data_IF_926227076844
#
_entry.id   IF_926227076844
#
_cell.length_a   1.000
_cell.length_b   1.000
_cell.length_c   1.000
_cell.angle_alpha   90.00
_cell.angle_beta   90.00
_cell.angle_gamma   90.00
#
_symmetry.space_group_name_H-M   'P 1'
#
loop_
_entity.id
_entity.type
_entity.pdbx_description
1 polymer ?
#
# COMPACT_ATOMS: atom_id res chain seq x y z
N UNK A 1 -2.65 27.64 -20.08
CA UNK A 1 -1.92 27.27 -20.34
C UNK A 1 -1.13 25.66 -19.96
N UNK A 2 -1.18 24.39 -20.44
CA UNK A 2 -0.91 23.25 -19.95
C UNK A 2 0.75 23.29 -19.82
N UNK A 3 1.21 23.25 -19.03
CA UNK A 3 2.95 22.87 -19.06
C UNK A 3 2.72 21.67 -19.43
N UNK A 4 3.08 21.61 -20.64
CA UNK A 4 4.12 20.11 -21.18
C UNK A 4 5.70 19.46 -20.70
N UNK A 5 5.56 18.63 -19.71
CA UNK A 5 7.03 18.25 -19.54
C UNK A 5 7.08 16.96 -20.32
N UNK A 6 8.59 16.71 -20.68
CA UNK A 6 9.36 15.37 -21.32
C UNK A 6 9.12 14.06 -19.95
N UNK A 7 8.24 14.52 -18.89
CA UNK A 7 7.66 13.42 -17.94
C UNK A 7 6.45 12.60 -17.87
N UNK A 8 6.02 11.53 -18.64
CA UNK A 8 4.97 10.80 -18.98
C UNK A 8 4.98 9.53 -17.60
N UNK A 9 3.95 10.60 -16.68
CA UNK A 9 3.18 9.52 -15.78
C UNK A 9 2.51 8.66 -15.54
N UNK A 10 1.53 8.52 -16.90
CA UNK A 10 0.87 7.69 -17.28
C UNK A 10 1.74 6.18 -18.23
N UNK A 11 2.51 6.58 -18.48
CA UNK A 11 3.24 5.66 -19.42
C UNK A 11 4.00 4.80 -18.68
N UNK A 12 3.79 2.90 -18.35
CA UNK A 12 5.09 2.28 -17.86
C UNK A 12 6.24 2.02 -17.74
N UNK A 13 6.71 2.39 -19.03
CA UNK A 13 7.92 2.24 -19.03
C UNK A 13 9.05 3.70 -18.29
N UNK A 14 8.03 4.68 -17.74
CA UNK A 14 8.88 5.49 -16.71
C UNK A 14 9.06 4.65 -15.33
N UNK A 15 7.49 3.97 -14.92
CA UNK A 15 7.85 3.58 -13.52
C UNK A 15 8.57 1.91 -13.48
N UNK A 16 9.27 1.75 -14.57
CA UNK A 16 10.30 0.53 -15.10
C UNK A 16 11.98 1.33 -14.50
N UNK A 17 12.32 2.65 -14.47
CA UNK A 17 13.04 3.50 -14.37
C UNK A 17 13.42 3.26 -13.17
N UNK A 18 14.80 3.36 -13.13
CA UNK A 18 15.65 3.25 -11.92
C UNK A 18 14.88 4.39 -10.68
N UNK A 19 14.70 3.83 -9.36
CA UNK A 19 14.22 4.70 -8.65
C UNK A 19 14.77 6.27 -8.18
N UNK A 20 16.43 6.17 -8.16
CA UNK A 20 16.29 7.55 -8.49
C UNK A 20 16.06 8.54 -9.56
N UNK A 21 16.25 8.06 -10.49
CA UNK A 21 15.53 8.46 -12.07
C UNK A 21 13.99 9.52 -11.50
N UNK A 22 13.35 8.32 -10.95
CA UNK A 22 12.01 8.67 -10.95
C UNK A 22 11.75 9.55 -9.79
N UNK A 23 12.44 9.70 -9.03
CA UNK A 23 12.69 10.62 -7.64
C UNK A 23 13.39 11.99 -8.41
N UNK A 24 14.01 12.00 -9.80
CA UNK A 24 14.44 13.68 -10.08
C UNK A 24 13.94 13.70 -10.75
N UNK A 25 12.86 13.08 -11.62
CA UNK A 25 12.01 13.54 -12.31
C UNK A 25 10.55 14.03 -11.38
N UNK A 26 10.45 13.63 -10.10
CA UNK A 26 9.56 14.32 -9.49
C UNK A 26 9.89 15.30 -8.50
N UNK A 27 11.64 15.57 -8.39
CA UNK A 27 11.90 17.16 -8.16
C UNK A 27 11.58 17.81 -8.30
N UNK A 28 12.16 17.79 -10.37
CA UNK A 28 11.58 19.03 -11.39
C UNK A 28 10.19 19.15 -11.44
N UNK A 29 9.47 18.56 -11.16
CA UNK A 29 8.08 18.42 -11.25
C UNK A 29 7.25 19.20 -9.84
N UNK A 30 8.02 19.08 -8.71
CA UNK A 30 7.88 20.28 -8.04
C UNK A 30 8.46 21.36 -7.96
N UNK A 31 9.41 21.39 -8.73
CA UNK A 31 9.88 23.09 -8.86
C UNK A 31 9.03 23.62 -9.88
N UNK A 32 7.85 23.12 -10.19
CA UNK A 32 6.68 23.85 -11.24
C UNK A 32 5.93 24.26 -10.52
N UNK A 33 5.65 26.03 -10.77
CA UNK A 33 4.58 26.82 -10.22
C UNK A 33 3.57 25.81 -10.12
N UNK A 34 3.11 24.85 -10.92
CA UNK A 34 1.41 24.60 -10.98
C UNK A 34 1.47 22.98 -11.29
N UNK A 35 0.84 22.10 -10.72
CA UNK A 35 0.63 21.21 -10.85
C UNK A 35 0.41 20.34 -12.57
N UNK A 36 1.40 19.85 -13.01
CA UNK A 36 1.18 19.38 -14.34
C UNK A 36 -0.14 18.61 -14.70
N UNK A 37 -0.74 18.51 -15.73
CA UNK A 37 -1.60 17.77 -16.52
C UNK A 37 -1.26 16.84 -17.10
N UNK A 38 -1.49 16.00 -16.86
CA UNK A 38 -0.76 14.59 -17.32
C UNK A 38 -2.22 13.80 -18.24
N UNK A 39 -1.80 13.38 -20.14
CA UNK A 39 -2.89 12.72 -20.46
C UNK A 39 -2.74 11.49 -20.11
N UNK A 40 -3.79 10.62 -20.13
CA UNK A 40 -4.01 9.22 -19.66
C UNK A 40 -3.83 8.40 -21.26
N UNK A 41 -3.12 7.24 -20.92
CA UNK A 41 -2.80 6.60 -22.19
C UNK A 41 -4.03 5.46 -21.98
N UNK A 42 -4.48 4.90 -23.57
CA UNK A 42 -5.49 4.23 -23.61
C UNK A 42 -5.32 2.84 -23.34
N UNK A 43 -6.03 1.89 -22.65
CA UNK A 43 -5.92 1.38 -22.07
C UNK A 43 -7.36 0.11 -22.99
N UNK A 44 -6.77 -1.06 -23.79
CA UNK A 44 -7.55 -1.64 -24.30
C UNK A 44 -9.02 -1.92 -23.85
N UNK A 45 -9.89 -1.76 -24.11
CA UNK A 45 -11.51 -2.14 -23.50
C UNK A 45 -11.73 -1.64 -22.03
N UNK A 46 -11.28 -0.48 -22.02
CA UNK A 46 -11.13 0.72 -21.09
C UNK A 46 -10.94 1.77 -21.81
N UNK A 47 -10.57 1.92 -22.16
CA UNK A 47 -10.31 3.13 -23.12
C UNK A 47 -9.11 4.42 -22.78
N UNK A 48 -9.02 5.85 -23.12
CA UNK A 48 -8.56 6.53 -22.41
C UNK A 48 -9.46 7.17 -21.93
N UNK A 49 -8.89 8.15 -20.83
CA UNK A 49 -9.14 9.10 -19.60
C UNK A 49 -9.28 10.64 -20.10
N UNK A 50 -9.74 11.39 -19.56
CA UNK A 50 -9.48 13.24 -20.06
C UNK A 50 -7.95 13.64 -19.48
N UNK A 51 -7.31 12.73 -18.61
CA UNK A 51 -6.49 12.94 -18.21
C UNK A 51 -6.60 13.16 -16.56
N UNK A 52 -5.55 13.72 -16.09
CA UNK A 52 -5.54 13.90 -14.50
C UNK A 52 -3.86 15.32 -14.13
N UNK A 53 -4.24 15.52 -13.13
CA UNK A 53 -3.07 16.52 -12.84
C UNK A 53 -2.51 15.66 -11.92
N UNK A 54 -1.13 15.68 -11.70
CA UNK A 54 0.00 15.35 -10.88
C UNK A 54 0.11 16.35 -9.62
N UNK A 55 -0.49 15.70 -8.49
CA UNK A 55 -0.17 16.31 -7.42
C UNK A 55 1.18 15.94 -6.63
N UNK A 56 1.88 16.25 -6.28
CA UNK A 56 3.47 16.15 -6.64
C UNK A 56 4.07 17.03 -5.32
N UNK A 57 3.30 17.88 -4.89
CA UNK A 57 4.01 18.86 -3.35
C UNK A 57 3.30 18.47 -2.63
N UNK A 58 3.42 18.04 -1.02
CA UNK A 58 3.04 18.04 0.05
C UNK A 58 1.81 18.76 0.63
N UNK A 59 2.24 19.93 0.16
CA UNK A 59 0.98 20.93 0.83
C UNK A 59 -0.11 20.83 -0.33
N UNK A 60 -0.32 20.33 -1.65
CA UNK A 60 -1.12 19.97 -2.38
C UNK A 60 -1.78 18.45 -2.07
N UNK A 61 -1.01 17.44 -1.91
CA UNK A 61 -1.70 16.30 -1.32
C UNK A 61 -2.05 16.37 -0.07
N UNK A 62 -1.97 17.11 1.18
CA UNK A 62 -2.56 17.06 2.23
C UNK A 62 -3.86 18.07 2.22
N UNK A 63 -3.71 19.08 1.14
CA UNK A 63 -4.74 19.71 0.99
C UNK A 63 -6.23 18.96 0.77
N UNK A 64 -5.90 18.49 -0.45
CA UNK A 64 -6.73 17.58 -1.28
C UNK A 64 -7.22 16.27 -0.39
N UNK A 65 -6.43 15.72 0.37
CA UNK A 65 -6.64 14.55 1.38
C UNK A 65 -7.68 15.07 2.79
N UNK A 66 -7.30 16.07 3.38
CA UNK A 66 -8.22 16.36 3.96
C UNK A 66 -9.96 17.54 3.63
N UNK A 67 -9.67 17.66 2.28
CA UNK A 67 -11.33 18.22 1.50
C UNK A 67 -11.80 17.27 0.55
N UNK A 68 -12.19 16.18 1.25
CA UNK A 68 -12.95 14.99 0.84
C UNK A 68 -14.12 15.21 0.39
N UNK A 69 -14.95 16.71 0.62
CA UNK A 69 -16.12 17.02 -0.01
C UNK A 69 -15.58 17.63 -1.33
N UNK A 70 -14.35 17.79 -1.64
CA UNK A 70 -14.05 18.61 -3.16
C UNK A 70 -13.26 17.08 -3.65
N UNK A 71 -12.47 16.60 -2.87
CA UNK A 71 -11.49 15.75 -3.89
C UNK A 71 -11.99 14.14 -3.27
N UNK A 72 -13.21 13.99 -3.68
CA UNK A 72 -13.90 12.60 -3.77
C UNK A 72 -13.11 11.46 -3.89
N UNK A 73 -13.28 10.25 -2.98
CA UNK A 73 -12.76 9.11 -3.56
C UNK A 73 -13.29 8.29 -4.78
N UNK A 74 -14.53 8.61 -4.50
CA UNK A 74 -15.57 7.88 -5.99
C UNK A 74 -15.28 8.37 -7.52
N UNK A 75 -15.27 7.61 -8.45
CA UNK A 75 -16.35 6.48 -8.71
C UNK A 75 -14.59 5.13 -8.37
N UNK A 76 -13.59 5.92 -8.17
CA UNK A 76 -12.57 4.62 -8.02
C UNK A 76 -11.39 5.95 -7.59
N UNK A 77 -10.40 5.17 -6.86
CA UNK A 77 -9.20 6.11 -6.39
C UNK A 77 -7.96 4.85 -6.36
N UNK A 78 -8.18 3.84 -6.22
CA UNK A 78 -6.81 3.08 -6.35
C UNK A 78 -6.66 2.71 -8.25
N UNK A 79 -7.27 3.30 -9.13
CA UNK A 79 -7.13 2.76 -10.45
C UNK A 79 -7.07 4.74 -11.42
N UNK A 80 -5.74 4.77 -12.11
CA UNK A 80 -5.99 5.93 -13.08
C UNK A 80 -6.97 5.98 -13.58
N UNK A 81 -7.13 4.88 -14.83
CA UNK A 81 -8.20 4.70 -15.44
C UNK A 81 -9.88 4.50 -15.36
N UNK A 82 -10.81 5.14 -15.55
CA UNK A 82 -12.00 5.13 -15.39
C UNK A 82 -12.44 3.64 -15.59
N UNK A 83 -12.83 2.79 -14.51
CA UNK A 83 -13.36 1.54 -14.71
C UNK A 83 -14.67 0.80 -14.54
N UNK A 84 -14.95 -0.05 -15.45
CA UNK A 84 -16.72 0.13 -15.86
C UNK A 84 -17.07 -0.02 -14.32
N UNK A 85 -18.31 0.58 -14.46
CA UNK A 85 -19.11 0.63 -12.89
C UNK A 85 -19.25 -0.81 -12.17
N UNK A 86 -19.87 -2.19 -13.19
CA UNK A 86 -19.59 -3.39 -12.60
C UNK A 86 -18.26 -3.70 -11.85
N UNK A 87 -17.06 -3.50 -12.28
CA UNK A 87 -15.92 -3.84 -11.80
C UNK A 87 -15.40 -2.87 -10.45
N UNK A 88 -15.74 -1.63 -10.52
CA UNK A 88 -15.44 -0.63 -9.31
C UNK A 88 -16.10 -0.98 -8.06
N UNK A 89 -17.72 -1.55 -8.78
CA UNK A 89 -18.22 -2.09 -7.79
C UNK A 89 -18.20 -3.38 -7.19
N UNK A 90 -17.56 -4.68 -7.90
CA UNK A 90 -16.96 -5.90 -7.68
C UNK A 90 -15.84 -5.61 -6.65
N UNK A 91 -14.51 -4.68 -6.79
CA UNK A 91 -13.29 -4.49 -5.72
C UNK A 91 -13.75 -3.11 -4.94
N UNK A 92 -14.89 -2.61 -5.63
CA UNK A 92 -15.39 -1.66 -4.42
C UNK A 92 -15.71 -1.55 -2.92
N UNK A 93 -14.73 -1.27 -2.37
CA UNK A 93 -14.63 -1.40 -0.94
C UNK A 93 -14.40 -0.12 -0.24
N UNK A 94 -14.59 0.68 0.96
CA UNK A 94 -14.18 1.79 1.56
C UNK A 94 -13.41 2.60 1.14
N UNK A 95 -12.36 1.90 0.62
CA UNK A 95 -11.07 2.83 0.28
C UNK A 95 -11.71 4.02 -1.44
N UNK A 96 -12.74 3.37 -2.15
CA UNK A 96 -13.22 4.09 -3.04
C UNK A 96 -14.75 4.73 -2.71
N UNK A 97 -14.63 4.49 -1.67
CA UNK A 97 -16.21 5.50 -1.24
C UNK A 97 -15.78 6.86 -0.34
N UNK A 98 -17.08 7.75 -0.31
CA UNK A 98 -17.44 8.73 0.87
C UNK A 98 -17.97 9.02 1.29
N UNK A 99 -18.22 9.73 2.77
CA UNK A 99 -19.24 9.64 3.92
C UNK A 99 -20.62 10.18 3.23
N UNK A 100 -21.61 9.96 3.57
CA UNK A 100 -21.78 9.04 4.69
C UNK A 100 -21.39 7.36 5.10
N UNK A 101 -21.40 6.49 3.50
CA UNK A 101 -20.99 5.33 3.55
C UNK A 101 -19.34 4.60 3.50
N UNK A 102 -18.49 5.99 3.30
CA UNK A 102 -17.32 5.64 4.12
C UNK A 102 -17.32 5.63 5.47
N UNK A 103 -17.61 6.58 6.28
CA UNK A 103 -17.76 6.74 7.93
C UNK A 103 -18.31 5.86 8.74
N UNK A 104 -19.42 5.01 7.91
CA UNK A 104 -19.96 3.90 8.23
C UNK A 104 -19.52 2.48 8.51
N UNK A 105 -18.75 2.25 7.26
CA UNK A 105 -17.98 1.58 7.15
C UNK A 105 -16.91 1.12 8.25
N UNK A 106 -16.01 2.53 8.05
CA UNK A 106 -14.46 3.03 8.71
C UNK A 106 -15.03 2.46 10.33
N UNK A 107 -16.46 3.11 10.46
CA UNK A 107 -16.85 2.90 12.01
C UNK A 107 -17.11 1.59 12.69
N UNK A 108 -17.45 0.77 11.98
CA UNK A 108 -17.54 -0.96 12.33
C UNK A 108 -16.07 -1.65 12.04
N UNK A 109 -15.60 -1.43 11.16
CA UNK A 109 -14.33 -2.05 11.39
C UNK A 109 -13.26 -1.46 11.96
N UNK A 110 -13.30 -0.26 12.31
CA UNK A 110 -12.34 0.37 13.66
C UNK A 110 -12.40 0.14 14.69
N UNK A 111 -13.10 -0.95 15.09
CA UNK A 111 -13.60 -1.65 16.25
C UNK A 111 -12.36 -2.45 16.40
N UNK A 112 -11.82 -3.13 15.44
CA UNK A 112 -10.92 -4.27 15.15
C UNK A 112 -9.31 -3.63 15.60
N UNK A 113 -9.43 -2.32 15.20
CA UNK A 113 -7.85 -1.85 15.34
C UNK A 113 -7.84 -0.74 16.42
N UNK A 114 -8.24 -1.00 17.67
CA UNK A 114 -8.37 -0.36 18.64
C UNK A 114 -6.83 -1.01 19.38
N UNK A 115 -5.98 0.18 19.94
CA UNK A 115 -5.03 -0.07 21.11
C UNK A 115 -5.37 -1.25 22.35
N UNK A 116 -6.18 -1.54 22.52
CA UNK A 116 -6.07 -2.65 23.32
C UNK A 116 -6.85 -4.11 22.59
N UNK A 117 -6.92 -3.99 21.57
CA UNK A 117 -7.49 -5.46 20.85
C UNK A 117 -5.56 -5.89 20.06
N UNK A 118 -4.67 -4.45 19.40
CA UNK A 118 -3.41 -4.20 18.51
C UNK A 118 -2.63 -4.81 20.28
N UNK A 119 -2.61 -4.76 21.29
CA UNK A 119 -2.10 -4.68 22.45
C UNK A 119 -2.22 -6.46 22.59
N UNK A 120 -3.26 -6.61 22.47
CA UNK A 120 -3.74 -8.48 22.78
C UNK A 120 -3.12 -9.83 21.62
N UNK A 121 -2.57 -8.82 21.05
CA UNK A 121 -2.17 -9.63 19.81
C UNK A 121 -0.55 -9.17 19.50
N UNK A 122 0.33 -8.84 20.65
CA UNK A 122 1.92 -8.69 21.13
C UNK A 122 2.42 -9.75 20.79
N UNK A 123 1.68 -10.58 21.77
CA UNK A 123 2.33 -11.83 21.73
C UNK A 123 2.70 -12.88 20.88
N UNK A 124 1.43 -12.96 20.26
CA UNK A 124 1.17 -13.31 18.93
C UNK A 124 1.86 -13.45 17.85
N UNK A 125 2.07 -11.76 17.66
CA UNK A 125 3.42 -11.01 16.99
C UNK A 125 4.47 -11.43 16.79
N UNK A 126 4.90 -11.19 18.14
CA UNK A 126 6.71 -11.96 18.42
C UNK A 126 6.54 -13.42 18.35
N UNK A 127 5.81 -14.13 18.81
CA UNK A 127 5.60 -15.92 18.48
C UNK A 127 5.75 -16.07 16.81
N UNK A 128 4.81 -15.42 16.03
CA UNK A 128 4.49 -15.47 14.58
C UNK A 128 6.10 -14.99 14.06
N UNK A 129 6.35 -13.89 14.58
CA UNK A 129 7.79 -13.62 13.91
C UNK A 129 9.15 -14.32 14.06
N UNK A 130 9.48 -14.27 15.47
CA UNK A 130 9.91 -15.60 15.77
C UNK A 130 10.05 -16.57 14.86
N UNK A 131 9.01 -17.86 14.78
CA UNK A 131 8.91 -19.12 14.00
C UNK A 131 9.11 -18.32 12.60
N UNK A 132 8.91 -17.32 11.84
CA UNK A 132 9.25 -16.69 10.56
C UNK A 132 11.08 -17.00 10.78
N UNK A 133 11.79 -16.31 11.59
CA UNK A 133 13.12 -16.01 11.60
C UNK A 133 14.07 -17.53 11.96
N UNK A 134 12.93 -18.37 12.37
CA UNK A 134 13.58 -19.27 13.02
C UNK A 134 13.65 -19.97 11.78
N UNK A 135 12.57 -20.60 10.94
CA UNK A 135 12.47 -21.19 9.85
C UNK A 135 13.73 -20.17 8.64
N UNK A 136 13.60 -19.35 8.99
CA UNK A 136 14.65 -18.39 7.68
C UNK A 136 16.34 -18.87 8.45
N UNK A 137 16.39 -19.55 9.82
CA UNK A 137 17.98 -19.89 10.09
C UNK A 137 18.05 -21.23 9.39
N UNK A 138 16.56 -22.79 9.84
CA UNK A 138 16.76 -23.75 9.42
C UNK A 138 17.07 -23.54 7.64
N UNK A 139 16.42 -22.72 7.11
CA UNK A 139 16.55 -22.70 5.51
C UNK A 139 17.96 -22.11 5.07
N UNK A 140 18.33 -21.14 5.97
CA UNK A 140 19.83 -20.86 5.49
C UNK A 140 19.74 -19.45 4.49
N UNK A 141 20.44 -18.48 4.23
CA UNK A 141 20.49 -17.28 3.25
C UNK A 141 20.04 -17.76 2.00
N UNK A 142 18.46 -16.95 1.62
CA UNK A 142 17.84 -16.87 0.10
C UNK A 142 17.11 -15.35 -0.30
N UNK A 143 16.03 -15.46 -0.23
CA UNK A 143 15.20 -14.73 -0.93
C UNK A 143 14.44 -13.38 0.23
N UNK A 144 15.09 -12.78 1.09
CA UNK A 144 14.37 -12.03 2.16
C UNK A 144 12.57 -11.71 2.05
N UNK A 145 12.25 -11.38 0.71
CA UNK A 145 10.96 -11.11 0.67
C UNK A 145 9.78 -12.44 0.64
N UNK A 146 10.73 -13.49 0.02
CA UNK A 146 9.16 -14.66 0.40
C UNK A 146 9.81 -15.37 1.57
N UNK A 147 10.86 -15.87 2.34
CA UNK A 147 11.56 -16.39 3.09
C UNK A 147 10.82 -15.38 4.36
N UNK A 148 10.56 -14.12 4.81
CA UNK A 148 10.75 -13.31 5.74
C UNK A 148 9.72 -12.11 5.75
N UNK A 149 9.72 -11.48 5.01
CA UNK A 149 8.83 -10.25 4.70
C UNK A 149 7.38 -10.25 4.24
N UNK A 150 7.51 -11.16 3.81
CA UNK A 150 5.52 -11.45 3.18
C UNK A 150 5.37 -12.44 3.72
N UNK A 151 5.44 -13.24 5.49
CA UNK A 151 5.17 -14.16 5.50
C UNK A 151 4.49 -13.64 7.47
N UNK A 152 4.81 -12.40 7.87
CA UNK A 152 4.33 -11.94 8.93
C UNK A 152 3.25 -11.10 8.55
N UNK A 153 2.78 -10.40 7.65
CA UNK A 153 1.99 -9.34 7.53
C UNK A 153 0.74 -10.29 6.73
N UNK A 154 0.89 -11.30 5.43
CA UNK A 154 -0.13 -12.45 5.76
C UNK A 154 -0.67 -13.25 6.59
N UNK A 155 -0.04 -13.87 7.68
CA UNK A 155 0.01 -14.54 8.67
C UNK A 155 -0.84 -13.76 9.65
N UNK A 156 -0.36 -12.55 9.83
CA UNK A 156 -1.53 -11.40 11.00
C UNK A 156 -2.93 -11.04 10.69
N UNK A 157 -2.76 -10.67 9.20
CA UNK A 157 -3.86 -10.55 8.35
C UNK A 157 -4.90 -11.54 8.28
N UNK A 158 -4.20 -12.90 8.23
CA UNK A 158 -5.22 -14.11 7.99
C UNK A 158 -5.57 -14.25 9.54
N UNK A 159 -5.03 -14.21 10.69
CA UNK A 159 -5.04 -14.34 11.69
C UNK A 159 -6.17 -13.54 11.81
N UNK A 160 -6.24 -12.52 12.37
CA UNK A 160 -7.31 -11.46 12.36
C UNK A 160 -8.51 -11.59 11.54
N UNK A 161 -8.68 -11.85 10.68
CA UNK A 161 -10.09 -12.36 9.41
C UNK A 161 -10.65 -13.70 10.30
N UNK A 162 -9.93 -14.49 11.00
CA UNK A 162 -10.25 -15.83 11.27
C UNK A 162 -9.83 -17.00 9.89
N UNK A 163 -9.27 -16.78 9.00
CA UNK A 163 -8.68 -17.19 8.09
C UNK A 163 -7.97 -18.25 8.40
N UNK A 164 -8.57 -19.99 8.14
CA UNK A 164 -7.53 -20.75 8.60
C UNK A 164 -5.81 -20.98 7.73
N UNK A 165 -4.78 -21.37 8.40
CA UNK A 165 -3.61 -21.70 7.78
C UNK A 165 -3.31 -22.35 6.74
N UNK A 166 -4.35 -22.98 5.92
CA UNK A 166 -4.38 -23.95 4.64
C UNK A 166 -4.86 -22.79 3.85
N UNK A 167 -4.71 -21.89 4.18
CA UNK A 167 -5.57 -20.90 2.69
C UNK A 167 -4.66 -19.45 2.74
N UNK A 168 -3.41 -19.67 3.63
CA UNK A 168 -3.08 -18.22 3.88
C UNK A 168 -1.67 -18.02 2.45
N UNK A 169 -1.22 -19.30 2.04
CA UNK A 169 -0.64 -19.32 0.42
C UNK A 169 -1.58 -18.71 -0.50
N UNK A 170 -2.83 -19.21 -0.57
CA UNK A 170 -3.90 -18.69 -1.41
C UNK A 170 -4.34 -17.46 -1.64
N UNK A 171 -4.14 -17.46 -0.47
CA UNK A 171 -4.41 -15.19 0.21
C UNK A 171 -3.08 -14.80 -0.45
N UNK A 172 -1.69 -14.77 0.10
CA UNK A 172 -0.48 -14.25 -0.70
C UNK A 172 -0.52 -14.34 -2.17
N UNK A 173 -0.80 -15.58 -2.57
CA UNK A 173 -0.50 -16.01 -4.43
C UNK A 173 -1.70 -14.80 -5.19
N UNK A 174 -2.96 -14.73 -4.40
CA UNK A 174 -4.25 -14.06 -4.97
C UNK A 174 -3.71 -12.25 -4.90
N UNK A 175 -3.21 -11.89 -3.53
CA UNK A 175 -3.13 -10.62 -3.44
C UNK A 175 -2.13 -10.09 -4.24
N UNK A 176 -0.91 -11.25 -4.83
CA UNK A 176 -0.15 -10.88 -5.45
C UNK A 176 -0.37 -10.01 -6.80
N UNK A 177 -1.08 -11.20 -7.59
CA UNK A 177 -2.03 -10.77 -8.82
C UNK A 177 -3.00 -9.72 -8.42
N UNK A 178 -3.32 -9.64 -7.84
CA UNK A 178 -4.44 -7.62 -7.70
C UNK A 178 -3.54 -6.70 -7.78
N UNK A 179 -2.42 -6.72 -6.84
CA UNK A 179 -1.53 -5.64 -7.02
C UNK A 179 -0.96 -5.57 -8.00
N UNK A 180 0.24 -6.87 -8.31
CA UNK A 180 0.86 -6.88 -9.14
C UNK A 180 0.31 -7.04 -10.49
N UNK A 181 -0.62 -6.45 -11.32
CA UNK A 181 -1.65 -6.68 -12.60
C UNK A 181 -0.89 -6.51 -13.69
N UNK A 182 0.18 -5.65 -13.63
CA UNK A 182 0.77 -5.20 -14.74
C UNK A 182 2.94 -5.96 -14.87
N UNK A 183 2.70 -6.15 -13.87
CA UNK A 183 3.98 -7.42 -13.32
C UNK A 183 4.10 -8.32 -14.29
N UNK A 184 5.10 -9.09 -15.21
CA UNK A 184 4.69 -9.95 -15.77
C UNK A 184 4.87 -11.48 -15.15
N UNK A 185 5.85 -11.59 -14.13
CA UNK A 185 6.41 -12.45 -12.80
C UNK A 185 4.80 -12.82 -12.49
N UNK A 186 3.96 -11.82 -11.71
CA UNK A 186 2.94 -12.12 -11.21
C UNK A 186 1.61 -12.67 -12.05
N UNK A 187 1.49 -11.87 -12.91
CA UNK A 187 0.36 -12.31 -14.17
C UNK A 187 0.75 -13.24 -15.33
N UNK A 188 2.43 -13.69 -15.55
CA UNK A 188 2.81 -14.34 -16.72
C UNK A 188 2.65 -13.65 -18.10
N UNK A 189 2.30 -12.71 -18.10
CA UNK A 189 1.79 -11.73 -19.36
C UNK A 189 2.83 -10.83 -19.76
N UNK A 190 3.26 -11.14 -21.16
CA UNK A 190 4.06 -9.75 -21.49
C UNK A 190 3.69 -8.16 -21.13
N UNK A 191 4.48 -6.90 -20.69
CA UNK A 191 3.74 -6.17 -20.37
C UNK A 191 3.30 -5.13 -21.23
N UNK A 192 3.52 -5.99 -22.62
CA UNK A 192 2.65 -5.26 -24.08
C UNK A 192 1.29 -5.05 -23.29
N UNK A 193 0.73 -3.87 -24.29
CA UNK A 193 -0.85 -4.08 -23.83
C UNK A 193 -1.61 -4.72 -24.65
N UNK A 194 -1.06 -5.55 -25.41
CA UNK A 194 -2.02 -6.06 -26.60
C UNK A 194 -3.41 -6.61 -26.15
N UNK A 195 -4.48 -6.43 -27.00
CA UNK A 195 -5.62 -7.04 -26.62
C UNK A 195 -5.76 -8.33 -25.70
N UNK A 196 -5.08 -9.36 -26.52
CA UNK A 196 -5.00 -10.37 -25.93
C UNK A 196 -4.74 -10.78 -24.41
N UNK A 197 -3.46 -9.80 -24.75
CA UNK A 197 -2.97 -9.87 -22.57
C UNK A 197 -3.46 -8.90 -21.77
N UNK A 198 -3.97 -8.16 -22.56
CA UNK A 198 -5.32 -7.10 -21.15
C UNK A 198 -6.26 -8.61 -21.28
N UNK A 199 -7.22 -9.10 -22.06
CA UNK A 199 -8.33 -9.94 -21.75
C UNK A 199 -7.61 -10.83 -21.01
N UNK A 200 -6.57 -11.49 -20.84
CA UNK A 200 -5.92 -12.88 -20.15
C UNK A 200 -5.91 -11.70 -18.42
N UNK A 201 -4.93 -10.86 -18.53
CA UNK A 201 -4.76 -10.30 -17.26
C UNK A 201 -6.23 -10.13 -16.17
N UNK A 202 -7.22 -9.77 -17.24
CA UNK A 202 -8.26 -8.96 -16.37
C UNK A 202 -9.20 -10.21 -15.95
N UNK A 203 -9.19 -11.32 -16.89
CA UNK A 203 -9.63 -13.17 -16.11
C UNK A 203 -8.91 -13.59 -14.96
N UNK A 204 -7.50 -13.14 -15.03
CA UNK A 204 -7.05 -13.84 -13.77
C UNK A 204 -6.61 -12.76 -12.49
N UNK A 205 -7.05 -11.36 -12.39
CA UNK A 205 -7.70 -10.38 -11.63
C UNK A 205 -9.13 -10.70 -11.31
N UNK A 206 -9.99 -11.09 -12.52
CA UNK A 206 -11.52 -11.71 -11.90
C UNK A 206 -11.48 -12.93 -10.74
N UNK A 207 -10.72 -13.55 -11.73
CA UNK A 207 -10.06 -15.00 -10.87
C UNK A 207 -9.55 -15.44 -8.99
N UNK A 208 -8.94 -14.34 -8.97
CA UNK A 208 -8.20 -13.88 -8.07
C UNK A 208 -9.08 -13.17 -7.16
N UNK A 209 -10.20 -12.27 -7.11
CA UNK A 209 -11.15 -11.64 -6.64
C UNK A 209 -12.35 -12.57 -6.18
N UNK A 210 -12.82 -13.44 -7.32
CA UNK A 210 -13.69 -14.15 -7.13
C UNK A 210 -13.01 -15.22 -6.00
N UNK A 211 -11.99 -15.90 -6.13
CA UNK A 211 -11.44 -16.71 -5.05
C UNK A 211 -11.55 -16.38 -3.79
N UNK A 212 -11.10 -15.34 -3.46
CA UNK A 212 -11.03 -14.56 -2.04
C UNK A 212 -12.74 -14.17 -1.63
N UNK A 213 -13.47 -14.00 -2.21
CA UNK A 213 -14.72 -13.13 -1.88
C UNK A 213 -15.34 -14.71 -1.78
N UNK A 214 -15.04 -15.72 -2.78
CA UNK A 214 -15.93 -16.81 -1.80
C UNK A 214 -15.68 -17.51 -0.92
N UNK A 215 -13.61 -17.29 -0.30
CA UNK A 215 -13.42 -17.61 0.84
C UNK A 215 -14.22 -16.53 2.26
N UNK A 216 -14.02 -15.26 1.84
CA UNK A 216 -14.99 -14.13 2.92
C UNK A 216 -16.66 -14.67 2.86
N UNK A 217 -17.33 -15.25 1.82
CA UNK A 217 -18.63 -15.66 1.72
C UNK A 217 -18.51 -17.08 2.60
N UNK A 218 -17.93 -17.86 2.32
CA UNK A 218 -17.49 -19.27 3.46
C UNK A 218 -17.78 -19.19 4.78
N UNK A 219 -16.70 -18.50 5.53
CA UNK A 219 -16.38 -17.68 6.65
C UNK A 219 -17.48 -16.75 7.07
N UNK A 220 -17.90 -15.69 6.28
CA UNK A 220 -19.08 -15.10 6.81
C UNK A 220 -20.22 -16.15 7.26
N UNK A 221 -20.42 -17.11 6.33
CA UNK A 221 -21.64 -17.82 6.87
C UNK A 221 -21.58 -19.48 8.41
N UNK A 222 -20.20 -18.96 7.79
CA UNK A 222 -19.48 -19.93 9.37
C UNK A 222 -19.60 -19.37 10.62
N UNK A 223 -19.35 -17.78 10.71
CA UNK A 223 -19.29 -17.03 11.74
C UNK A 223 -20.82 -16.66 12.29
N UNK A 224 -21.67 -16.52 11.00
CA UNK A 224 -22.99 -16.26 10.95
C UNK A 224 -23.66 -17.21 12.07
N UNK A 225 -23.33 -18.88 11.31
CA UNK A 225 -23.71 -19.91 12.79
C UNK A 225 -23.21 -20.61 14.01
N UNK A 226 -21.68 -20.12 13.55
CA UNK A 226 -20.67 -20.40 15.15
C UNK A 226 -19.72 -19.30 15.38
N UNK A 227 -20.33 -18.08 16.49
CA UNK A 227 -19.77 -16.54 16.09
C UNK A 227 -17.91 -16.80 16.92
N UNK A 228 -17.24 -16.09 16.67
CA UNK A 228 -15.68 -16.20 17.20
C UNK A 228 -15.33 -15.03 17.48
N UNK A 229 -14.29 -14.97 17.63
CA UNK A 229 -13.78 -13.47 18.47
C UNK A 229 -12.54 -12.92 16.96
N UNK A 230 -13.06 -13.77 15.85
CA UNK A 230 -12.33 -12.80 14.66
C UNK A 230 -12.91 -11.80 14.52
N UNK A 231 -12.31 -11.12 13.19
CA UNK A 231 -13.04 -9.61 12.87
C UNK A 231 -14.22 -10.45 11.31
N UNK A 232 -14.01 -11.38 11.24
CA UNK A 232 -15.23 -11.56 9.98
C UNK A 232 -16.51 -11.40 10.86
N UNK A 233 -16.20 -12.36 12.01
CA UNK A 233 -17.15 -12.97 12.90
C UNK A 233 -17.93 -11.41 13.96
N UNK A 234 -17.48 -10.28 13.81
CA UNK A 234 -18.36 -9.03 14.28
C UNK A 234 -18.28 -8.40 12.83
N UNK A 235 -17.73 -8.33 12.01
CA UNK A 235 -18.37 -7.72 10.75
C UNK A 235 -19.86 -8.42 10.47
N UNK A 236 -20.03 -9.88 10.55
CA UNK A 236 -21.11 -10.29 9.88
C UNK A 236 -22.31 -10.47 11.39
N UNK A 237 -22.25 -10.55 12.48
CA UNK A 237 -23.11 -10.25 13.68
C UNK A 237 -23.18 -9.34 14.48
N UNK A 238 -22.68 -7.95 14.51
CA UNK A 238 -22.78 -6.48 15.21
C UNK A 238 -23.63 -6.42 15.03
N UNK A 239 -24.55 -5.14 15.44
CA UNK A 239 -25.64 -4.43 15.06
C UNK A 239 -26.04 -3.50 14.17
N UNK A 240 -24.38 -3.03 13.35
CA UNK A 240 -24.17 -2.90 12.19
C UNK A 240 -23.28 -3.59 11.29
N UNK A 241 -23.86 -4.49 11.23
CA UNK A 241 -23.65 -5.85 10.06
C UNK A 241 -23.37 -5.55 8.70
N UNK A 242 -22.44 -5.43 7.80
CA UNK A 242 -21.85 -5.77 6.54
C UNK A 242 -22.72 -6.82 5.78
N UNK A 243 -23.42 -6.04 4.53
CA UNK A 243 -23.86 -7.21 3.55
C UNK A 243 -22.77 -8.28 3.13
N UNK A 244 -23.46 -9.26 2.59
CA UNK A 244 -22.34 -10.39 1.46
C UNK A 244 -21.92 -9.94 0.73
N UNK A 245 -21.74 -8.56 0.12
CA UNK A 245 -20.84 -8.06 -1.16
C UNK A 245 -20.29 -6.84 -0.36
N UNK A 246 -20.83 -6.43 0.80
CA UNK A 246 -19.59 -5.53 1.62
C UNK A 246 -18.84 -6.15 2.07
N UNK A 247 -18.84 -7.60 2.75
CA UNK A 247 -18.07 -8.35 3.34
C UNK A 247 -16.63 -8.99 1.80
N UNK A 248 -17.52 -9.15 1.04
CA UNK A 248 -16.48 -9.97 0.05
C UNK A 248 -15.52 -8.40 -0.11
N UNK A 249 -16.24 -7.55 -0.37
CA UNK A 249 -15.66 -6.33 -1.03
C UNK A 249 -13.97 -5.85 0.06
N UNK A 250 -14.41 -5.64 1.28
CA UNK A 250 -14.09 -5.00 2.13
C UNK A 250 -12.56 -6.27 3.03
N UNK A 251 -12.95 -7.73 2.81
CA UNK A 251 -11.95 -8.81 2.50
C UNK A 251 -11.20 -8.83 1.67
N UNK A 252 -11.21 -8.65 0.53
CA UNK A 252 -10.12 -8.34 -0.50
C UNK A 252 -9.46 -7.40 -0.14
N UNK A 253 -10.05 -5.94 -0.43
CA UNK A 253 -9.32 -4.88 0.58
C UNK A 253 -8.31 -5.11 1.99
N UNK A 254 -8.94 -6.03 2.47
CA UNK A 254 -8.12 -6.20 3.99
C UNK A 254 -6.76 -6.89 3.75
N UNK A 255 -6.64 -8.09 3.02
CA UNK A 255 -5.92 -8.94 2.95
C UNK A 255 -4.62 -7.92 1.87
N UNK A 256 -5.47 -7.39 0.91
CA UNK A 256 -4.33 -6.88 -0.06
C UNK A 256 -3.85 -5.74 0.53
N UNK A 257 -4.51 -4.79 1.29
CA UNK A 257 -3.86 -3.77 1.75
C UNK A 257 -2.90 -3.98 2.87
N UNK A 258 -3.39 -5.09 3.97
CA UNK A 258 -2.47 -5.01 5.43
C UNK A 258 -1.63 -6.38 4.58
N UNK A 259 -1.40 -6.99 4.30
CA UNK A 259 -0.42 -7.95 3.95
C UNK A 259 1.21 -7.21 2.79
N UNK A 260 0.79 -6.25 1.62
CA UNK A 260 1.66 -6.01 0.75
C UNK A 260 2.21 -4.74 0.87
N UNK A 261 1.64 -3.67 2.19
CA UNK A 261 2.06 -2.86 1.88
C UNK A 261 3.31 -2.91 3.23
N UNK A 262 2.97 -4.04 4.04
CA UNK A 262 3.77 -3.83 5.60
C UNK A 262 5.41 -4.56 4.51
N UNK A 263 4.92 -5.97 4.11
CA UNK A 263 6.00 -6.37 3.29
C UNK A 263 7.04 -6.05 2.47
N UNK A 264 6.74 -4.77 1.79
CA UNK A 264 7.41 -4.06 1.06
C UNK A 264 8.20 -2.90 2.08
N UNK A 265 7.53 -2.21 3.15
CA UNK A 265 8.51 -1.79 4.33
C UNK A 265 8.86 -2.71 4.78
N UNK A 266 9.07 -4.30 5.12
CA UNK A 266 10.00 -4.63 6.06
C UNK A 266 11.29 -4.81 5.06
N UNK A 267 10.75 -5.16 3.70
CA UNK A 267 12.22 -5.31 2.71
C UNK A 267 12.85 -4.36 2.27
N UNK A 268 12.66 -3.20 1.87
CA UNK A 268 13.11 -1.91 1.97
C UNK A 268 14.07 -1.60 3.23
N UNK A 269 13.28 -1.67 4.66
CA UNK A 269 13.65 -1.47 6.06
C UNK A 269 15.14 -1.77 5.66
N UNK A 270 15.27 -3.55 5.36
CA UNK A 270 16.48 -3.86 6.01
C UNK A 270 17.66 -3.77 4.41
N UNK A 271 17.10 -3.45 3.10
CA UNK A 271 18.05 -2.30 2.31
C UNK A 271 18.54 -1.18 2.48
N UNK A 272 17.47 -0.78 3.58
CA UNK A 272 17.82 0.72 3.87
C UNK A 272 18.95 0.71 5.47
N UNK A 273 18.74 0.09 6.27
CA UNK A 273 19.40 -0.76 7.13
C UNK A 273 20.67 -1.25 6.90
N UNK A 274 20.68 -2.06 5.35
CA UNK A 274 22.08 -2.54 4.76
C UNK A 274 23.01 -0.96 4.52
N UNK A 275 22.58 -0.17 3.35
CA UNK A 275 23.22 0.53 2.79
C UNK A 275 23.56 2.42 3.67
N UNK A 276 22.78 2.48 4.64
CA UNK A 276 23.48 3.37 6.05
C UNK A 276 23.44 2.72 6.96
N UNK A 277 25.01 2.08 7.44
CA UNK A 277 25.19 1.35 8.57
C UNK A 277 25.66 2.43 9.59
N UNK A 278 25.38 3.66 9.78
CA UNK A 278 25.42 4.39 10.60
C UNK A 278 24.08 4.47 11.04
N UNK A 279 23.32 4.25 10.61
CA UNK A 279 21.62 4.55 10.59
C UNK A 279 21.25 3.04 11.75
N UNK A 280 21.91 1.98 10.97
CA UNK A 280 21.90 0.62 11.59
C UNK A 280 22.20 0.42 12.97
N UNK A 281 23.67 1.31 12.86
CA UNK A 281 24.34 0.79 14.65
C UNK A 281 23.71 2.05 15.56
N UNK A 282 22.79 3.23 15.18
CA UNK A 282 22.17 3.67 16.07
C UNK A 282 20.85 3.55 16.26
N UNK A 283 20.25 2.60 15.75
CA UNK A 283 19.37 1.46 15.93
C UNK A 283 19.57 0.64 17.06
N UNK A 284 20.12 -0.18 16.44
CA UNK A 284 21.00 -0.95 17.52
C UNK A 284 21.58 -0.60 18.54
N UNK A 285 22.53 -0.04 18.96
CA UNK A 285 22.44 1.26 20.30
C UNK A 285 21.70 1.30 21.34
N UNK A 286 20.48 1.57 20.28
CA UNK A 286 19.29 1.61 21.07
C UNK A 286 17.70 1.10 20.55
N UNK A 287 17.80 0.25 20.66
CA UNK A 287 16.52 -0.22 19.49
C UNK A 287 14.94 0.22 19.90
N UNK A 288 14.59 0.67 21.09
CA UNK A 288 13.41 0.76 21.87
C UNK A 288 13.24 2.05 21.69
N UNK A 289 14.19 2.94 21.45
CA UNK A 289 14.47 4.31 21.45
C UNK A 289 13.90 4.92 20.49
N UNK A 290 14.58 4.35 18.94
CA UNK A 290 14.68 4.78 17.61
C UNK A 290 13.65 3.89 16.85
N UNK A 291 13.15 2.37 17.14
CA UNK A 291 12.62 1.68 16.48
C UNK A 291 11.15 2.66 15.65
N UNK A 292 10.42 3.14 16.60
CA UNK A 292 9.32 3.67 16.03
C UNK A 292 9.34 4.55 15.01
N UNK A 293 10.39 5.19 15.24
CA UNK A 293 11.30 6.50 14.77
C UNK A 293 11.77 6.16 12.97
N UNK A 294 11.77 5.04 13.51
CA UNK A 294 12.60 4.26 12.07
C UNK A 294 11.57 3.39 11.12
N UNK A 295 10.66 3.34 12.21
CA UNK A 295 9.45 2.48 10.96
C UNK A 295 8.92 4.03 10.59
N UNK A 296 8.57 4.66 10.66
CA UNK A 296 8.13 5.31 10.06
C UNK A 296 8.79 6.49 9.33
N UNK A 297 10.57 6.81 9.48
CA UNK A 297 11.74 7.13 8.34
C UNK A 297 11.38 6.21 7.29
N UNK A 298 11.37 4.71 7.52
CA UNK A 298 11.26 3.56 6.18
C UNK A 298 10.06 3.95 5.54
N UNK A 299 9.48 3.96 6.21
CA UNK A 299 7.76 4.41 5.27
C UNK A 299 7.67 5.32 4.60
N UNK A 300 8.39 6.44 4.92
CA UNK A 300 8.63 7.90 4.45
C UNK A 300 9.47 7.71 3.14
N UNK A 301 10.50 7.04 3.04
CA UNK A 301 11.68 6.45 2.08
C UNK A 301 10.69 5.99 1.11
N UNK A 302 10.74 4.64 1.98
CA UNK A 302 10.36 3.85 1.05
C UNK A 302 8.85 4.02 0.29
N UNK A 303 7.88 5.01 0.90
CA UNK A 303 6.36 4.96 0.42
C UNK A 303 6.19 4.05 -0.14
N UNK A 304 5.47 2.70 0.59
CA UNK A 304 4.84 1.42 -0.35
C UNK A 304 3.48 1.92 -1.37
N UNK A 305 2.84 3.05 -1.00
CA UNK A 305 1.88 3.25 -2.08
C UNK A 305 2.04 4.18 -2.74
N UNK A 306 2.33 4.45 -3.94
CA UNK A 306 2.88 5.67 -4.58
C UNK A 306 2.13 6.73 -4.98
N UNK A 307 0.68 6.48 -4.99
CA UNK A 307 -0.44 7.55 -4.94
C UNK A 307 -1.59 7.14 -4.57
N UNK A 308 -2.81 7.79 -4.48
CA UNK A 308 -4.15 7.61 -4.70
C UNK A 308 -4.75 8.78 -5.83
N UNK A 309 -6.06 7.94 -6.46
CA UNK A 309 -6.37 9.39 -7.20
C UNK A 309 -7.68 9.93 -6.24
N UNK A 310 -7.91 10.77 -6.90
CA UNK A 310 -8.98 12.14 -6.36
C UNK A 310 -10.20 12.23 -7.46
N UNK A 311 -11.53 12.48 -7.32
CA UNK A 311 -12.12 13.60 -8.29
C UNK A 311 -12.96 14.16 -7.74
N UNK A 312 -12.76 15.74 -8.50
CA UNK A 312 -13.34 16.65 -7.78
C UNK A 312 -14.99 16.78 -8.35
N UNK A 313 -15.92 17.17 -7.14
CA UNK A 313 -17.40 17.26 -7.16
C UNK A 313 -18.13 18.18 -7.55
N UNK A 314 -17.13 19.28 -7.63
CA UNK A 314 -17.28 20.51 -8.05
C UNK A 314 -16.02 21.90 -8.65
N UNK A 315 -16.14 22.71 -8.81
CA UNK A 315 -15.28 23.51 -9.42
C UNK A 315 -14.33 24.16 -8.26
N UNK A 316 -12.71 24.22 -7.89
CA UNK A 316 -12.03 24.67 -6.89
C UNK A 316 -11.15 24.93 -7.66
N UNK A 317 -10.19 26.38 -7.07
CA UNK A 317 -9.28 26.84 -6.97
C UNK A 317 -8.19 25.89 -5.48
N UNK A 318 -7.05 25.69 -5.79
CA UNK A 318 -6.30 25.08 -5.11
C UNK A 318 -4.60 25.94 -5.34
N UNK A 319 -3.96 25.70 -4.93
CA UNK A 319 -2.40 27.25 -4.47
C UNK A 319 -2.33 27.34 -6.20
N UNK A 320 -3.55 28.35 -6.68
CA UNK A 320 -3.12 29.15 -7.91
C UNK A 320 -3.48 28.40 -9.11
N UNK A 321 -4.22 26.95 -9.10
CA UNK A 321 -4.89 26.04 -9.82
C UNK A 321 -6.36 26.16 -9.89
N UNK A 322 -6.66 26.61 -11.26
CA UNK A 322 -8.31 26.01 -11.16
C UNK A 322 -8.72 24.85 -11.74
N UNK A 323 -9.20 24.21 -11.12
CA UNK A 323 -9.65 22.49 -11.51
C UNK A 323 -11.57 22.55 -11.60
N UNK A 324 -11.88 22.28 -12.52
CA UNK A 324 -13.11 21.58 -12.83
C UNK A 324 -13.72 20.19 -12.02
N UNK A 325 -15.08 20.90 -12.18
CA UNK A 325 -15.98 19.26 -12.11
C UNK A 325 -15.75 18.49 -12.57
N UNK A 326 -15.35 17.07 -12.27
CA UNK A 326 -14.84 15.70 -12.69
C UNK A 326 -13.35 16.03 -13.07
N UNK A 327 -12.66 16.87 -12.76
CA UNK A 327 -10.91 16.96 -13.16
C UNK A 327 -10.77 15.50 -12.09
N UNK A 328 -9.36 14.66 -12.45
CA UNK A 328 -8.98 13.84 -11.76
C UNK A 328 -7.58 14.55 -10.86
N UNK A 329 -7.45 13.83 -10.17
CA UNK A 329 -5.76 14.68 -9.33
C UNK A 329 -5.23 13.32 -8.84
N UNK A 330 -4.15 13.03 -9.37
CA UNK A 330 -3.50 12.18 -8.48
C UNK A 330 -2.40 12.81 -7.21
N UNK A 331 -2.52 12.19 -5.89
CA UNK A 331 -1.87 12.63 -5.37
C UNK A 331 -0.07 11.71 -4.90
N UNK A 332 0.74 12.00 -5.26
CA UNK A 332 1.39 11.29 -5.21
C UNK A 332 2.75 11.59 -4.04
N UNK A 333 2.26 10.37 -3.16
CA UNK A 333 2.70 10.41 -1.53
C UNK A 333 4.09 10.23 -1.77
N UNK A 334 4.98 9.43 -2.69
CA UNK A 334 6.18 9.35 -2.91
C UNK A 334 7.11 10.77 -3.18
N UNK A 335 6.21 11.51 -4.46
CA UNK A 335 7.10 12.67 -3.96
C UNK A 335 6.50 13.37 -3.12
N UNK A 336 5.94 13.44 -2.23
CA UNK A 336 5.22 14.65 -1.55
C UNK A 336 6.53 14.31 0.11
N UNK A 337 6.24 13.04 -0.01
CA UNK A 337 7.56 12.52 0.87
C UNK A 337 8.71 13.04 1.17
N UNK A 338 9.10 13.55 -0.53
CA UNK A 338 10.56 14.24 -0.53
C UNK A 338 10.49 15.89 -1.30
N UNK A 339 9.80 16.46 -0.85
CA UNK A 339 9.00 17.65 -0.66
C UNK A 339 10.28 18.49 -0.07
N UNK A 340 11.13 18.97 -0.54
CA UNK A 340 12.41 20.06 0.07
C UNK A 340 11.40 21.19 0.70
N UNK A 341 10.21 21.27 0.60
CA UNK A 341 9.92 22.63 1.55
C UNK A 341 8.98 22.40 2.54
N UNK A 342 9.42 20.58 2.83
CA UNK A 342 8.57 20.06 4.10
C UNK A 342 9.78 19.09 4.70
N UNK A 343 10.62 18.68 4.05
CA UNK A 343 11.56 17.79 4.74
C UNK A 343 12.96 18.45 3.99
N UNK A 344 13.99 18.81 5.38
CA UNK A 344 15.11 19.17 5.38
C UNK A 344 15.99 17.98 5.17
N UNK A 345 16.74 17.85 3.60
CA UNK A 345 17.58 16.84 2.97
C UNK A 345 16.62 15.51 2.80
N UNK A 346 15.88 15.57 2.21
CA UNK A 346 14.60 14.90 2.15
C UNK A 346 14.79 13.24 1.32
N UNK A 347 15.98 13.41 0.50
CA UNK A 347 16.44 12.13 -0.26
C UNK A 347 17.83 11.34 0.49
N UNK A 348 18.03 12.27 2.22
CA UNK A 348 18.61 11.19 3.20
C UNK A 348 18.00 10.52 3.69
N UNK A 349 18.15 9.11 4.03
CA UNK A 349 17.63 8.96 4.96
C UNK A 349 18.20 8.67 6.63
N UNK A 350 17.41 9.14 7.58
CA UNK A 350 17.65 9.19 9.14
C UNK A 350 16.50 8.91 9.91
N UNK A 351 16.71 8.00 10.65
CA UNK A 351 15.75 7.40 11.35
C UNK A 351 15.55 8.23 12.92
N UNK A 352 16.34 9.78 13.06
CA UNK A 352 16.01 10.35 13.88
C UNK A 352 15.38 11.45 13.51
N UNK A 353 14.63 11.74 12.41
CA UNK A 353 13.79 12.43 11.66
C UNK A 353 13.06 13.27 12.26
N UNK A 354 13.09 14.21 13.04
CA UNK A 354 11.78 14.92 13.69
C UNK A 354 12.04 16.38 13.38
N UNK A 355 10.32 16.95 13.06
CA UNK A 355 9.55 16.57 13.16
C UNK A 355 9.74 15.43 11.53
N UNK A 356 8.52 14.86 11.25
CA UNK A 356 8.50 13.78 10.23
C UNK A 356 6.99 13.33 9.92
N UNK A 357 6.86 14.56 8.64
CA UNK A 357 5.35 14.60 8.91
C UNK A 357 5.26 13.90 7.55
N UNK A 358 5.39 12.87 7.42
CA UNK A 358 4.77 11.72 6.15
C UNK A 358 3.69 11.14 5.68
N UNK A 359 3.43 11.69 4.42
CA UNK A 359 2.17 10.95 4.24
C UNK A 359 2.24 9.66 3.50
N UNK A 360 3.11 8.63 3.64
CA UNK A 360 3.40 7.50 3.85
C UNK A 360 1.69 5.85 4.15
N UNK A 361 1.67 7.01 5.47
CA UNK A 361 0.14 6.23 5.53
C UNK A 361 -1.08 6.66 5.09
N UNK A 362 -1.31 7.63 3.64
CA UNK A 362 -2.09 8.64 3.34
C UNK A 362 -1.79 9.85 4.08
N UNK A 363 -2.31 10.94 2.99
CA UNK A 363 -2.48 12.06 3.99
C UNK A 363 -3.11 12.66 5.07
N UNK A 364 -3.41 13.05 6.28
CA UNK A 364 -4.49 13.50 7.37
C UNK A 364 -5.63 13.95 6.03
N UNK A 365 -6.84 12.98 6.79
CA UNK A 365 -8.67 13.29 6.42
C UNK A 365 -8.84 11.60 6.78
N UNK A 366 -10.12 11.36 6.48
CA UNK A 366 -10.93 10.08 6.46
C UNK A 366 -10.02 8.78 5.78
N UNK A 367 -9.50 9.13 5.05
CA UNK A 367 -8.51 7.93 4.41
C UNK A 367 -7.56 7.81 4.73
N UNK A 368 -7.13 8.49 5.57
CA UNK A 368 -5.73 7.79 6.44
C UNK A 368 -6.02 6.21 7.31
N UNK A 369 -4.78 5.73 6.71
CA UNK A 369 -4.23 4.20 7.29
C UNK A 369 -5.00 3.68 8.44
N UNK A 370 -6.06 2.69 8.43
CA UNK A 370 -6.40 2.05 9.53
C UNK A 370 -5.52 1.35 9.88
N UNK A 371 -4.36 0.92 9.38
CA UNK A 371 -3.89 -0.46 9.83
C UNK A 371 -2.00 0.55 10.47
N UNK A 372 -2.48 1.65 10.55
CA UNK A 372 -0.82 2.27 10.71
C UNK A 372 -0.39 1.94 11.77
N UNK A 373 -0.86 1.93 12.84
CA UNK A 373 -0.48 1.28 14.26
C UNK A 373 -0.36 -0.37 14.07
N UNK A 374 -0.90 -1.16 13.78
CA UNK A 374 -0.11 -2.61 13.25
C UNK A 374 1.05 -2.48 12.45
N UNK A 375 0.62 -1.89 11.50
CA UNK A 375 1.85 -1.73 10.79
C UNK A 375 3.13 -1.83 11.19
N UNK A 376 3.05 -0.42 11.79
CA UNK A 376 4.60 0.21 13.12
C UNK A 376 4.78 -1.56 13.79
N UNK A 377 3.77 -1.95 14.58
CA UNK A 377 4.38 -3.35 15.38
C UNK A 377 4.45 -4.41 14.59
N UNK A 378 4.02 -4.62 13.70
CA UNK A 378 4.48 -5.68 12.63
C UNK A 378 6.22 -5.70 12.34
N UNK A 379 6.21 -3.92 11.60
CA UNK A 379 7.91 -3.73 11.71
C UNK A 379 8.60 -3.76 12.89
N UNK A 380 7.90 -3.42 13.82
CA UNK A 380 8.87 -3.52 14.94
C UNK A 380 8.96 -4.76 15.70
N UNK A 381 8.10 -5.46 15.90
CA UNK A 381 8.72 -7.14 15.99
C UNK A 381 9.30 -7.61 14.94
N UNK A 382 9.20 -7.52 13.88
CA UNK A 382 10.11 -8.31 12.91
C UNK A 382 11.44 -7.82 13.43
N UNK A 383 12.02 -6.85 13.12
CA UNK A 383 13.31 -6.18 12.88
C UNK A 383 13.86 -6.37 14.49
N UNK A 384 13.14 -6.51 15.35
CA UNK A 384 13.48 -7.11 17.01
C UNK A 384 13.88 -8.11 16.58
N UNK A 385 13.03 -9.69 16.04
CA UNK A 385 13.70 -10.82 15.96
C UNK A 385 14.81 -10.84 15.05
N UNK A 386 14.65 -10.39 13.81
CA UNK A 386 15.46 -10.71 13.06
C UNK A 386 16.94 -10.01 13.37
N UNK A 387 17.15 -8.82 14.19
CA UNK A 387 18.76 -8.30 14.79
C UNK A 387 18.74 -9.03 16.05
N UNK A 388 18.16 -9.80 16.89
CA UNK A 388 18.61 -10.57 17.67
C UNK A 388 18.91 -11.95 17.73
N UNK A 389 18.30 -12.43 16.56
CA UNK A 389 18.56 -13.73 16.14
C UNK A 389 19.50 -14.02 14.89
N UNK A 390 19.73 -12.90 13.92
CA UNK A 390 20.55 -12.56 12.55
C UNK A 390 21.40 -11.45 12.99
N UNK A 391 22.29 -11.08 13.77
CA UNK A 391 22.33 -9.52 14.54
C UNK A 391 23.60 -9.55 12.63
N UNK A 392 23.66 -10.59 12.29
CA UNK A 392 24.40 -10.17 10.81
C UNK A 392 24.03 -9.64 9.63
N UNK A 393 22.56 -10.32 9.67
CA UNK A 393 21.64 -9.76 8.55
C UNK A 393 21.85 -8.77 7.71
N UNK A 394 21.96 -8.26 6.32
CA UNK A 394 22.32 -7.73 5.12
C UNK A 394 21.66 -7.93 4.09
N UNK A 395 20.53 -6.91 3.42
CA UNK A 395 20.40 -7.14 1.81
C UNK A 395 21.79 -7.35 1.27
N UNK A 396 21.69 -8.63 0.09
CA UNK A 396 22.85 -8.95 -0.88
C UNK A 396 22.28 -8.77 -2.07
N UNK A 397 23.13 -7.21 -2.53
CA UNK A 397 22.80 -6.55 -3.66
C UNK A 397 21.28 -6.17 -4.18
N UNK A 398 20.86 -5.60 -4.95
CA UNK A 398 19.79 -4.58 -5.19
C UNK A 398 18.76 -5.32 -5.87
N UNK A 399 17.35 -4.64 -4.75
CA UNK A 399 15.75 -5.79 -4.94
C UNK A 399 15.33 -5.22 -6.48
N UNK A 400 14.93 -6.59 -6.48
CA UNK A 400 13.99 -6.80 -8.09
C UNK A 400 12.87 -6.08 -7.42
N UNK A 401 12.51 -4.74 -8.40
CA UNK A 401 11.24 -3.92 -7.87
C UNK A 401 9.88 -4.44 -8.63
N UNK A 402 8.54 -4.36 -8.39
CA UNK A 402 7.51 -4.60 -8.66
C UNK A 402 7.39 -3.49 -10.16
N UNK A 403 6.84 -3.92 -11.68
CA UNK A 403 6.18 -2.91 -12.30
C UNK A 403 5.30 -2.83 -11.90
N UNK A 404 4.77 -1.61 -11.46
CA UNK A 404 3.78 -0.90 -11.05
C UNK A 404 3.56 0.67 -10.80
N UNK A 405 2.50 1.20 -10.99
CA UNK A 405 2.55 2.65 -10.92
C UNK A 405 1.75 2.79 -9.57
N UNK A 406 1.10 2.10 -8.81
CA UNK A 406 0.28 2.11 -7.99
C UNK A 406 0.91 1.64 -6.67
N UNK A 407 2.30 0.69 -6.22
CA UNK A 407 2.64 0.11 -5.00
C UNK A 407 4.36 0.23 -5.82
N UNK A 408 5.15 0.55 -4.59
CA UNK A 408 6.38 1.58 -4.64
C UNK A 408 6.42 -0.65 -3.93
N UNK A 409 6.70 -2.07 -4.75
CA UNK A 409 7.22 -3.39 -4.28
C UNK A 409 8.14 -3.83 -4.55
N UNK A 410 8.75 -4.46 -3.63
CA UNK A 410 10.11 -4.91 -3.71
C UNK A 410 9.74 -6.71 -4.19
N UNK A 411 9.74 -7.28 -4.79
CA UNK A 411 9.66 -8.68 -5.32
C UNK A 411 10.53 -9.54 -4.74
N UNK A 412 11.98 -9.21 -4.95
CA UNK A 412 12.66 -10.39 -4.73
C UNK A 412 14.21 -9.43 -3.93
N UNK A 413 14.55 -9.91 -2.73
CA UNK A 413 15.78 -9.23 -2.34
C UNK A 413 16.80 -10.42 -1.32
N UNK A 414 17.85 -10.98 -2.09
CA UNK A 414 18.70 -11.37 -1.41
C UNK A 414 19.47 -11.09 -0.24
N UNK A 415 19.48 -12.17 0.83
CA UNK A 415 20.37 -11.08 2.32
C UNK A 415 21.44 -12.56 2.40
N UNK A 416 22.22 -12.27 2.79
CA UNK A 416 23.32 -12.80 4.11
C UNK A 416 23.17 -12.53 5.68
N UNK A 417 23.28 -13.72 6.02
CA UNK A 417 23.97 -13.43 7.54
C UNK A 417 25.67 -13.27 8.42
#
# INVERSE_FOLDING_TARGET
MTLSTDVDLSHIPFWALPQAERMDAFRRLRALDRPVFVREQAVPFVGGGPGYYALVRHADVTEASRNAAVFSSEPCSNSIPDMPRWLSVYFGSMINMDDPRHARLRRIVSRAFTPRILAKMEEDLARAAAEIVDRAVEEGPGDFVTQIAARLPVRVICDMMGIPAQYHDMVLRRTNVILGNADPEYTGLSPDFGRLNVARGLAKLLHAGYSLNRLAARLGDERRKRPTGDLVSLLVNGEERLSSQELGSFFILLVVAGSETTRNAIAYGLKLLTDHPEQRELLLANFDGHIVAACDEIVRYATPVIQFRRTLTRDHEMNGTAYKKGDKVLLFYNSANRDEAVFDHPDRFDITRDPNPHVGFGGPGPHYCLGAHLARREMTVMFRELFTRLPGIRAAGEPEFLLSNFINGVKHLRYTV
#
